data_IF_594237393492
#
_entry.id   IF_594237393492
#
_cell.length_a   1.000
_cell.length_b   1.000
_cell.length_c   1.000
_cell.angle_alpha   90.00
_cell.angle_beta   90.00
_cell.angle_gamma   90.00
#
_symmetry.space_group_name_H-M   'P 1'
#
loop_
_entity.id
_entity.type
_entity.pdbx_description
1 polymer ?
#
# COMPACT_ATOMS: atom_id res chain seq x y z
N UNK A 1 -36.14 20.52 5.23
CA UNK A 1 -34.60 20.53 6.00
C UNK A 1 -34.88 20.98 7.63
N UNK A 2 -34.11 20.32 8.17
CA UNK A 2 -33.68 20.69 9.61
C UNK A 2 -32.12 20.48 9.38
N UNK A 3 -30.76 21.21 10.48
CA UNK A 3 -29.70 21.08 10.13
C UNK A 3 -29.05 20.33 10.25
N UNK A 4 -27.80 20.59 9.82
CA UNK A 4 -26.45 19.03 10.05
C UNK A 4 -25.73 20.26 11.72
N UNK A 5 -25.45 18.83 12.11
CA UNK A 5 -24.38 18.90 13.24
C UNK A 5 -23.62 17.51 13.05
N UNK A 6 -22.28 17.97 12.58
CA UNK A 6 -21.19 17.04 12.97
C UNK A 6 -20.80 16.90 14.28
N UNK A 7 -20.71 15.83 15.00
CA UNK A 7 -20.34 15.46 16.47
C UNK A 7 -18.94 14.57 16.04
N UNK A 8 -17.61 15.48 16.02
CA UNK A 8 -16.49 14.78 16.04
C UNK A 8 -16.53 14.44 17.54
N UNK A 9 -16.77 12.63 18.24
CA UNK A 9 -16.11 11.89 19.60
C UNK A 9 -14.97 11.65 19.62
N UNK A 10 -13.52 12.40 19.92
CA UNK A 10 -12.85 11.49 20.04
C UNK A 10 -12.39 11.41 21.98
N UNK A 11 -12.91 10.02 22.67
CA UNK A 11 -12.77 9.91 23.58
C UNK A 11 -11.48 9.38 24.30
N UNK A 12 -10.24 9.99 24.46
CA UNK A 12 -9.29 9.74 25.62
C UNK A 12 -9.59 9.82 27.09
N UNK A 13 -8.88 8.84 27.86
CA UNK A 13 -9.54 8.93 29.44
C UNK A 13 -8.26 8.33 29.88
N UNK A 14 -6.81 8.94 30.66
CA UNK A 14 -6.55 7.55 31.59
C UNK A 14 -6.60 8.13 32.62
N UNK A 15 -6.67 7.93 33.57
CA UNK A 15 -6.58 7.90 35.11
C UNK A 15 -6.23 6.75 35.83
N UNK A 16 -4.57 6.97 36.86
CA UNK A 16 -4.15 5.87 37.64
C UNK A 16 -4.54 5.47 38.63
N UNK A 17 -4.48 4.37 38.63
CA UNK A 17 -3.96 3.50 40.29
C UNK A 17 -3.35 2.20 39.80
N UNK A 18 -2.10 1.44 40.04
CA UNK A 18 -2.15 -0.26 40.28
C UNK A 18 -2.45 -1.10 38.90
N UNK A 19 -1.40 -1.68 38.90
CA UNK A 19 -0.87 -2.80 37.76
C UNK A 19 -2.33 -3.56 37.06
N UNK A 20 -2.81 -2.75 36.33
CA UNK A 20 -3.22 -3.69 35.06
C UNK A 20 -3.29 -3.13 33.34
N UNK A 21 -2.57 -4.22 32.54
CA UNK A 21 -2.66 -3.51 31.23
C UNK A 21 -3.71 -3.33 30.09
N UNK A 22 -4.02 -2.46 30.63
CA UNK A 22 -5.18 -1.92 29.33
C UNK A 22 -4.36 -1.57 27.79
N UNK A 23 -4.98 -2.81 26.68
CA UNK A 23 -4.27 -2.89 25.56
C UNK A 23 -5.14 -1.96 24.53
N UNK A 24 -4.36 -0.69 24.52
CA UNK A 24 -4.79 0.32 23.27
C UNK A 24 -4.34 -0.69 21.91
N UNK A 25 -5.06 -0.99 21.04
CA UNK A 25 -5.49 -1.17 19.65
C UNK A 25 -5.15 0.50 19.11
N UNK A 26 -4.52 1.08 18.54
CA UNK A 26 -4.03 2.23 17.78
C UNK A 26 -4.11 1.63 16.03
N UNK A 27 -5.55 1.77 15.55
CA UNK A 27 -5.78 1.36 14.24
C UNK A 27 -4.50 2.33 13.66
N UNK A 28 -3.59 2.09 12.66
CA UNK A 28 -2.34 2.54 12.05
C UNK A 28 -2.86 4.17 11.47
N UNK A 29 -3.62 5.01 11.55
CA UNK A 29 -3.31 5.97 10.69
C UNK A 29 -1.86 6.56 10.89
N UNK A 30 -1.35 6.46 9.73
CA UNK A 30 -0.16 7.41 9.47
C UNK A 30 -0.11 8.79 9.64
N UNK A 31 -0.28 9.27 11.35
CA UNK A 31 -0.33 10.54 11.83
C UNK A 31 1.19 10.85 11.35
N UNK A 32 1.26 12.27 11.08
CA UNK A 32 2.07 13.16 10.69
C UNK A 32 2.87 13.04 12.47
N UNK A 33 3.53 12.69 12.81
CA UNK A 33 4.50 12.83 14.25
C UNK A 33 4.94 14.64 13.98
N UNK A 34 4.39 15.88 13.50
CA UNK A 34 5.00 16.88 14.19
C UNK A 34 4.00 17.62 14.64
N UNK A 35 3.23 17.23 15.99
CA UNK A 35 2.46 18.44 17.19
C UNK A 35 2.08 17.49 17.93
N UNK A 36 2.78 17.79 18.87
CA UNK A 36 2.69 17.82 20.75
C UNK A 36 3.76 17.51 21.79
N UNK A 37 4.33 18.51 21.86
CA UNK A 37 4.82 18.50 22.98
C UNK A 37 6.66 19.36 22.92
N UNK A 38 6.46 20.56 23.19
CA UNK A 38 7.85 21.44 23.26
C UNK A 38 8.53 21.72 21.92
N UNK A 39 8.77 22.53 21.25
CA UNK A 39 8.68 23.58 20.78
C UNK A 39 10.53 23.59 20.58
N UNK A 40 11.02 23.15 19.61
CA UNK A 40 11.80 23.27 18.81
C UNK A 40 10.94 23.31 17.45
N UNK A 41 10.50 24.61 17.41
CA UNK A 41 10.29 24.72 15.51
C UNK A 41 11.32 24.17 14.57
N UNK A 42 12.15 23.37 14.46
CA UNK A 42 12.61 22.92 13.25
C UNK A 42 12.00 23.44 12.22
N UNK A 43 12.70 24.66 11.79
CA UNK A 43 12.31 25.90 10.57
C UNK A 43 12.42 25.23 9.20
N UNK A 44 11.34 24.35 8.85
CA UNK A 44 10.83 23.68 7.46
C UNK A 44 10.44 24.87 6.60
N UNK A 45 10.79 26.20 6.89
CA UNK A 45 10.33 26.99 5.61
C UNK A 45 11.33 27.13 5.13
N UNK A 46 11.45 27.09 3.96
CA UNK A 46 12.62 26.73 2.43
C UNK A 46 13.00 25.68 2.18
N UNK A 47 12.72 24.32 3.04
CA UNK A 47 13.23 23.35 2.77
C UNK A 47 12.01 22.82 1.34
N UNK A 48 12.75 22.31 0.10
CA UNK A 48 12.44 21.87 -1.10
C UNK A 48 12.71 20.17 -1.09
N UNK A 49 11.57 19.72 -1.52
CA UNK A 49 11.73 17.87 -1.98
C UNK A 49 13.05 18.15 -3.39
N UNK A 50 13.74 17.37 -3.28
CA UNK A 50 14.76 16.87 -4.73
C UNK A 50 14.54 15.30 -4.86
N UNK A 51 14.65 14.57 -4.26
CA UNK A 51 14.09 12.69 -4.59
C UNK A 51 13.02 12.26 -3.35
N UNK A 52 12.87 11.34 -4.07
CA UNK A 52 12.13 10.28 -3.40
C UNK A 52 12.34 8.71 -3.23
N UNK A 53 12.68 8.03 -2.43
CA UNK A 53 13.56 6.30 -2.85
C UNK A 53 11.82 5.81 -1.88
N UNK A 54 11.01 4.83 -2.74
CA UNK A 54 10.03 4.25 -2.38
C UNK A 54 10.31 2.33 -2.45
N UNK A 55 10.88 1.93 -1.34
CA UNK A 55 10.75 0.72 -1.65
C UNK A 55 9.44 -0.08 -0.84
N UNK A 56 8.68 -0.78 -1.32
CA UNK A 56 7.63 -1.38 -1.40
C UNK A 56 7.55 -2.67 -1.24
N UNK A 57 6.43 -3.58 -0.54
CA UNK A 57 6.18 -5.16 -0.80
C UNK A 57 4.92 -5.14 -1.86
N UNK A 58 4.98 -6.34 -2.90
CA UNK A 58 4.10 -6.16 -3.41
C UNK A 58 2.55 -6.50 -2.85
N UNK A 59 1.59 -6.51 -3.49
CA UNK A 59 0.08 -6.86 -2.82
C UNK A 59 -0.27 -8.59 -2.15
N UNK A 60 -1.48 -8.27 -1.89
CA UNK A 60 -1.78 -9.76 -1.48
C UNK A 60 -1.91 -10.41 -2.50
N UNK A 61 -1.31 -12.04 -2.11
CA UNK A 61 -0.92 -13.08 -3.20
C UNK A 61 -1.58 -14.27 -2.96
N UNK A 62 -2.13 -15.12 -3.80
CA UNK A 62 -2.26 -16.46 -3.24
C UNK A 62 -0.82 -17.09 -2.59
N UNK A 63 -1.44 -18.16 -1.91
CA UNK A 63 -0.05 -18.88 -1.21
C UNK A 63 0.88 -19.35 -2.19
N UNK A 64 1.94 -19.59 -1.53
CA UNK A 64 3.36 -20.14 -1.91
C UNK A 64 2.88 -21.90 -2.18
N UNK A 65 2.70 -22.13 -1.33
CA UNK A 65 1.91 -23.85 -1.21
C UNK A 65 0.89 -23.75 -0.27
N UNK A 66 -0.33 -25.32 -0.63
CA UNK A 66 -0.90 -25.42 0.53
C UNK A 66 -0.25 -25.73 2.33
N UNK A 67 -1.42 -25.59 3.02
CA UNK A 67 -0.74 -25.82 4.66
C UNK A 67 -1.64 -27.24 4.51
N UNK A 68 -0.72 -27.73 5.16
CA UNK A 68 -1.35 -29.38 5.28
C UNK A 68 -2.02 -29.73 6.03
N UNK A 69 -2.07 -28.87 7.12
CA UNK A 69 -3.22 -29.24 8.61
C UNK A 69 -4.06 -28.08 8.86
N UNK A 70 -4.40 -27.46 8.08
CA UNK A 70 -5.26 -26.72 8.43
C UNK A 70 -6.76 -27.32 6.98
N UNK A 71 -7.90 -26.71 7.66
CA UNK A 71 -9.00 -27.26 6.16
C UNK A 71 -8.85 -26.66 4.69
N UNK A 72 -8.99 -26.60 3.94
CA UNK A 72 -8.08 -26.26 2.77
C UNK A 72 -9.25 -25.01 2.12
N UNK A 73 -8.54 -23.87 2.27
CA UNK A 73 -8.93 -22.84 1.71
C UNK A 73 -9.35 -23.35 0.10
N UNK A 74 -10.31 -22.67 -0.19
CA UNK A 74 -10.97 -23.43 -1.79
C UNK A 74 -10.70 -21.35 -2.30
N UNK A 75 -9.62 -21.33 -3.15
CA UNK A 75 -9.20 -19.85 -4.04
C UNK A 75 -9.92 -19.96 -5.10
N UNK A 76 -10.50 -19.37 -5.15
CA UNK A 76 -11.11 -18.96 -6.26
C UNK A 76 -10.52 -18.24 -7.55
N UNK A 77 -10.46 -18.65 -8.80
CA UNK A 77 -10.17 -17.92 -10.04
C UNK A 77 -10.14 -16.20 -10.63
N UNK A 78 -11.49 -15.84 -9.78
CA UNK A 78 -11.73 -14.92 -9.83
C UNK A 78 -11.45 -13.71 -9.24
N UNK A 79 -10.40 -14.16 -8.55
CA UNK A 79 -9.04 -13.40 -7.34
C UNK A 79 -8.10 -13.12 -8.59
N UNK A 80 -7.80 -13.79 -9.84
CA UNK A 80 -7.00 -13.26 -10.39
C UNK A 80 -7.46 -12.13 -11.42
N UNK A 81 -8.57 -11.74 -12.07
CA UNK A 81 -9.36 -10.80 -12.44
C UNK A 81 -8.63 -9.35 -12.38
N UNK A 82 -7.67 -8.70 -13.15
CA UNK A 82 -7.13 -7.50 -13.29
C UNK A 82 -8.32 -6.67 -13.29
N UNK A 83 -8.71 -5.36 -12.70
CA UNK A 83 -9.13 -4.69 -12.80
C UNK A 83 -8.89 -3.52 -14.05
N UNK A 84 -9.68 -3.15 -14.55
CA UNK A 84 -9.39 -2.13 -15.60
C UNK A 84 -8.83 -1.05 -15.55
N UNK A 85 -8.76 -0.58 -14.21
CA UNK A 85 -8.27 0.98 -13.99
C UNK A 85 -6.27 0.55 -13.49
N UNK A 86 -6.29 -0.73 -13.15
CA UNK A 86 -4.72 -0.99 -12.99
C UNK A 86 -3.98 -1.46 -14.50
N UNK A 87 -4.40 -1.35 -15.57
CA UNK A 87 -3.75 -1.75 -16.89
C UNK A 87 -3.07 -0.67 -17.01
N UNK A 88 -1.63 -1.02 -17.07
CA UNK A 88 -0.83 -0.37 -17.43
C UNK A 88 0.29 -1.12 -18.49
N UNK A 89 0.85 -0.41 -19.49
CA UNK A 89 2.01 -1.44 -20.41
C UNK A 89 3.30 -1.44 -19.94
N UNK A 90 3.53 -2.29 -19.97
CA UNK A 90 5.19 -2.02 -19.54
C UNK A 90 5.86 -3.09 -19.99
N UNK A 91 7.26 -2.90 -20.15
CA UNK A 91 8.45 -4.07 -20.81
C UNK A 91 9.34 -4.42 -19.27
N UNK A 92 10.01 -5.38 -19.37
CA UNK A 92 10.63 -6.13 -18.36
C UNK A 92 11.90 -6.16 -19.26
N UNK A 93 13.21 -5.49 -18.77
CA UNK A 93 14.65 -5.72 -19.04
C UNK A 93 15.43 -6.15 -18.15
N UNK A 94 16.38 -6.92 -18.21
CA UNK A 94 17.40 -6.79 -17.40
C UNK A 94 18.53 -5.49 -17.14
N UNK A 95 19.62 -5.98 -16.23
CA UNK A 95 20.39 -4.28 -16.54
C UNK A 95 21.26 -3.91 -17.02
N UNK A 96 21.04 -4.68 -18.45
CA UNK A 96 21.98 -4.13 -20.08
C UNK A 96 20.33 -3.58 -20.95
N UNK A 97 19.28 -3.36 -20.53
CA UNK A 97 18.67 -3.18 -21.34
C UNK A 97 17.52 -4.52 -22.16
N UNK A 98 18.41 -5.57 -22.42
CA UNK A 98 17.80 -6.39 -22.92
C UNK A 98 16.18 -7.01 -22.54
N UNK A 99 15.23 -7.04 -23.10
CA UNK A 99 14.17 -7.17 -22.88
C UNK A 99 13.96 -8.57 -22.33
N UNK A 100 13.33 -8.87 -21.52
CA UNK A 100 13.01 -10.32 -20.99
C UNK A 100 11.37 -10.51 -20.77
N UNK A 101 11.05 -12.22 -21.47
CA UNK A 101 9.80 -12.71 -21.65
C UNK A 101 9.17 -12.60 -20.06
N UNK A 102 8.05 -12.25 -19.61
CA UNK A 102 7.97 -12.66 -18.38
C UNK A 102 8.06 -13.83 -17.90
N UNK A 103 8.73 -14.30 -16.82
CA UNK A 103 9.07 -15.95 -17.16
C UNK A 103 8.13 -16.88 -16.89
N UNK A 104 7.92 -17.68 -18.20
CA UNK A 104 7.02 -18.91 -18.73
C UNK A 104 7.42 -19.82 -17.90
N UNK A 105 7.77 -19.45 -16.36
CA UNK A 105 7.99 -21.11 -15.36
C UNK A 105 6.75 -21.45 -15.35
N UNK A 106 6.68 -23.02 -15.26
CA UNK A 106 5.25 -23.84 -14.95
C UNK A 106 5.10 -23.32 -13.77
N UNK A 107 3.53 -22.68 -13.77
CA UNK A 107 2.58 -22.60 -12.56
C UNK A 107 2.64 -23.54 -12.12
N UNK A 108 3.53 -23.58 -10.40
CA UNK A 108 2.55 -24.77 -9.48
C UNK A 108 1.45 -24.29 -9.81
N UNK A 109 0.12 -25.37 -9.51
CA UNK A 109 -1.25 -24.99 -8.85
C UNK A 109 -1.39 -25.53 -6.89
N UNK A 110 -2.12 -24.41 -6.95
CA UNK A 110 -3.02 -25.28 -5.55
C UNK A 110 -3.65 -26.34 -5.78
N UNK A 111 -3.96 -27.05 -4.17
CA UNK A 111 -5.31 -28.26 -4.29
C UNK A 111 -6.35 -27.54 -4.83
N UNK A 112 -7.05 -26.09 -4.54
CA UNK A 112 -8.10 -25.78 -5.58
C UNK A 112 -7.63 -25.62 -7.01
N UNK A 113 -6.91 -25.90 -7.82
CA UNK A 113 -6.78 -25.58 -9.32
C UNK A 113 -6.09 -23.96 -9.21
N UNK A 114 -6.04 -22.94 -8.52
CA UNK A 114 -5.79 -21.93 -8.58
C UNK A 114 -3.52 -21.81 -8.71
N UNK A 115 -3.06 -21.16 -9.49
CA UNK A 115 -1.48 -20.97 -9.61
C UNK A 115 -0.90 -20.26 -8.23
N UNK A 116 -0.11 -21.15 -7.43
CA UNK A 116 0.76 -20.36 -6.35
C UNK A 116 1.53 -19.18 -6.36
N UNK A 117 1.02 -18.41 -5.45
CA UNK A 117 2.49 -16.96 -5.54
C UNK A 117 1.91 -16.12 -6.67
N UNK A 118 0.86 -16.29 -7.02
CA UNK A 118 0.02 -15.14 -7.56
C UNK A 118 -0.44 -14.17 -7.21
N UNK A 119 -0.31 -13.05 -7.75
CA UNK A 119 -0.81 -11.62 -7.58
C UNK A 119 -2.21 -11.53 -7.71
N UNK A 120 -3.38 -11.77 -6.80
CA UNK A 120 -4.42 -11.28 -6.46
C UNK A 120 -5.26 -9.91 -7.14
N UNK A 121 -6.48 -10.04 -7.66
CA UNK A 121 -7.20 -8.55 -7.83
C UNK A 121 -6.90 -7.51 -6.28
N UNK A 122 -7.30 -7.90 -5.13
CA UNK A 122 -6.86 -7.35 -3.69
C UNK A 122 -5.84 -7.14 -3.69
N UNK A 123 -4.58 -7.32 -4.22
CA UNK A 123 -2.86 -7.17 -3.89
C UNK A 123 -2.72 -6.14 -5.59
N UNK A 124 -3.25 -5.77 -6.33
CA UNK A 124 -3.30 -5.01 -7.38
C UNK A 124 -4.16 -3.76 -7.00
N UNK A 125 -5.38 -3.43 -6.42
CA UNK A 125 -6.11 -2.43 -5.84
C UNK A 125 -5.04 -1.78 -4.53
N UNK A 126 -4.22 -3.05 -3.78
CA UNK A 126 -3.65 -2.34 -2.71
C UNK A 126 -2.23 -1.56 -3.58
N UNK A 127 -1.98 -1.98 -4.37
CA UNK A 127 -0.69 -1.19 -5.45
C UNK A 127 -1.31 0.35 -5.76
N UNK A 128 -2.25 -0.21 -6.48
CA UNK A 128 -3.24 1.13 -6.93
C UNK A 128 -3.29 1.81 -6.27
N UNK A 129 -3.94 1.97 -4.52
CA UNK A 129 -4.36 2.59 -3.56
C UNK A 129 -2.34 3.10 -2.96
N UNK A 130 -1.59 2.63 -3.16
CA UNK A 130 -0.71 3.14 -2.87
C UNK A 130 -0.30 4.19 -3.43
N UNK A 131 -0.18 3.61 -5.19
CA UNK A 131 -0.22 4.89 -6.46
C UNK A 131 -0.99 6.37 -6.28
N UNK A 132 -2.06 5.98 -5.89
CA UNK A 132 -2.92 7.47 -5.50
C UNK A 132 -2.38 7.97 -4.35
N UNK A 133 -2.12 7.21 -3.29
CA UNK A 133 -1.24 8.29 -1.97
C UNK A 133 -0.08 8.94 -2.84
N UNK A 134 0.77 8.01 -3.61
CA UNK A 134 2.06 8.95 -4.25
C UNK A 134 1.80 10.00 -5.16
N UNK A 135 1.04 9.82 -5.94
CA UNK A 135 0.24 11.05 -6.72
C UNK A 135 0.20 12.05 -5.71
N UNK A 136 -1.14 12.10 -5.07
CA UNK A 136 -1.27 13.22 -3.98
C UNK A 136 -0.20 13.75 -3.49
N UNK A 137 0.72 12.96 -2.97
CA UNK A 137 1.81 13.50 -2.03
C UNK A 137 3.15 14.37 -3.23
N UNK A 138 3.50 13.41 -4.08
CA UNK A 138 4.64 13.99 -4.92
C UNK A 138 3.96 14.76 -6.33
N UNK A 139 2.68 14.70 -7.29
CA UNK A 139 2.42 15.43 -7.72
C UNK A 139 1.70 16.43 -7.49
N UNK A 140 0.44 16.07 -6.65
CA UNK A 140 -0.36 17.12 -6.36
C UNK A 140 0.23 18.21 -5.26
N UNK A 141 0.58 17.62 -4.16
CA UNK A 141 1.16 18.80 -2.76
C UNK A 141 2.53 19.30 -3.04
N UNK A 142 3.18 18.19 -3.62
CA UNK A 142 5.05 18.53 -3.72
C UNK A 142 5.35 19.26 -5.14
N UNK A 143 4.80 18.64 -6.03
CA UNK A 143 5.12 19.00 -7.32
C UNK A 143 6.41 18.57 -7.76
N UNK A 144 6.49 17.47 -7.33
CA UNK A 144 8.16 16.89 -7.59
C UNK A 144 8.15 16.02 -8.75
N UNK A 145 6.76 15.38 -9.47
CA UNK A 145 6.98 14.29 -10.51
C UNK A 145 5.59 15.21 -11.51
N UNK A 146 5.70 14.89 -12.51
CA UNK A 146 4.90 15.56 -13.82
C UNK A 146 3.55 14.28 -13.45
N UNK A 147 1.98 15.50 -13.84
CA UNK A 147 0.94 14.20 -14.39
C UNK A 147 0.90 13.03 -14.74
N UNK A 148 1.81 12.65 -15.97
CA UNK A 148 2.02 11.65 -16.83
C UNK A 148 3.03 11.28 -16.61
N UNK A 149 3.27 10.19 -16.44
CA UNK A 149 4.67 9.14 -16.37
C UNK A 149 5.60 9.68 -17.52
N UNK A 150 6.94 9.98 -16.89
CA UNK A 150 8.04 10.25 -17.67
C UNK A 150 8.82 9.48 -17.50
N UNK A 151 9.82 8.51 -18.16
CA UNK A 151 11.10 8.23 -17.86
C UNK A 151 12.21 8.74 -17.26
N UNK A 152 12.40 9.65 -17.34
CA UNK A 152 13.54 10.47 -17.35
C UNK A 152 13.09 11.04 -15.19
N UNK A 153 12.01 11.06 -15.09
CA UNK A 153 11.62 11.06 -13.60
C UNK A 153 11.46 10.08 -12.22
N UNK A 154 11.41 8.91 -12.77
CA UNK A 154 11.28 7.39 -12.25
C UNK A 154 12.63 6.80 -11.98
#
# INVERSE_FOLDING_TARGET
>A
MPQLKRLNQLGVAVTTCGALVCVWCARNRVRDPLHRGTTCETRTRGLELRQSVVLFRHGARTPLTDLPCLPEVQWSSDLLQTPSYTLFDFVTTDEHGVQRSANNGTATLLSSGVPSGELTRIGMEQAYHLGLRLRDLYILQRALLSPSFKPEEI
#
